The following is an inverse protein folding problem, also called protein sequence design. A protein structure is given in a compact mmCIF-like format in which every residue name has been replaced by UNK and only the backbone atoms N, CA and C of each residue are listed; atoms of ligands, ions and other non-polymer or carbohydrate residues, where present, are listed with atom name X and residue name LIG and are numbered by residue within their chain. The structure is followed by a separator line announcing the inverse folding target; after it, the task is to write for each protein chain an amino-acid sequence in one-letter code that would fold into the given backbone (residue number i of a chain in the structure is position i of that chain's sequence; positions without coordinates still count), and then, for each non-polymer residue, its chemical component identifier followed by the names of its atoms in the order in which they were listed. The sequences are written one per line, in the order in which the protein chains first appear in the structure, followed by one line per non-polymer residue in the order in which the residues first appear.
data_IF_433073050371
#
_entry.id   IF_433073050371
#
_cell.length_a   1.000
_cell.length_b   1.000
_cell.length_c   1.000
_cell.angle_alpha   90.00
_cell.angle_beta   90.00
_cell.angle_gamma   90.00
#
_symmetry.space_group_name_H-M   'P 1'
#
loop_
_entity.id
_entity.type
_entity.pdbx_description
1 polymer ?
#
# COMPACT_ATOMS: atom_id res chain seq x y z
N UNK A 1 -10.91 14.27 24.61
CA UNK A 1 -10.94 14.37 22.73
C UNK A 1 -10.81 12.88 22.22
N UNK A 2 -11.52 12.65 21.82
CA UNK A 2 -11.75 11.49 20.45
C UNK A 2 -10.49 12.02 19.74
N UNK A 3 -9.13 10.78 19.52
CA UNK A 3 -8.10 10.88 18.49
C UNK A 3 -9.11 11.33 16.81
N UNK A 4 -8.90 12.37 16.55
CA UNK A 4 -9.16 12.76 15.13
C UNK A 4 -9.23 11.68 14.25
N UNK A 5 -10.00 11.05 13.68
CA UNK A 5 -10.18 9.90 12.45
C UNK A 5 -9.21 10.74 11.88
N UNK A 6 -8.23 9.91 11.03
CA UNK A 6 -7.56 10.16 10.45
C UNK A 6 -7.93 10.19 8.72
N UNK A 7 -8.11 11.31 8.11
CA UNK A 7 -8.89 11.07 6.32
C UNK A 7 -7.50 10.67 5.28
N UNK A 8 -7.17 10.09 4.99
CA UNK A 8 -6.49 9.84 3.86
C UNK A 8 -6.44 9.38 2.45
N UNK A 9 -5.78 10.54 2.00
CA UNK A 9 -6.00 10.14 -0.11
C UNK A 9 -5.13 9.23 -0.57
N UNK A 10 -5.95 8.24 -1.42
CA UNK A 10 -5.32 7.45 -1.57
C UNK A 10 -4.29 7.73 -3.22
N UNK A 11 -3.13 7.42 -3.51
CA UNK A 11 -2.35 7.81 -4.33
C UNK A 11 -3.13 7.07 -6.52
N UNK A 12 -4.33 6.40 -5.83
CA UNK A 12 -4.77 6.00 -7.24
C UNK A 12 -5.68 6.97 -7.74
N UNK A 13 -6.57 7.69 -6.71
CA UNK A 13 -7.56 8.75 -6.57
C UNK A 13 -7.41 9.93 -8.01
N UNK A 14 -6.11 9.78 -7.95
CA UNK A 14 -5.10 10.87 -8.90
C UNK A 14 -4.73 10.80 -10.26
N UNK A 15 -5.10 8.79 -10.67
CA UNK A 15 -4.69 8.31 -12.01
C UNK A 15 -5.47 9.34 -12.96
N UNK A 16 -4.26 9.76 -13.85
CA UNK A 16 -3.50 8.96 -14.25
C UNK A 16 -2.07 9.81 -14.03
N UNK A 17 -2.20 10.69 -12.90
CA UNK A 17 -1.01 11.78 -12.66
C UNK A 17 -0.05 10.47 -11.62
N UNK A 18 1.26 11.09 -11.75
CA UNK A 18 2.39 10.18 -10.77
C UNK A 18 1.71 10.20 -9.31
N UNK A 19 2.66 8.99 -8.60
CA UNK A 19 2.59 9.44 -7.21
C UNK A 19 2.96 10.43 -6.53
N UNK A 20 3.49 11.47 -7.14
CA UNK A 20 4.28 12.56 -6.47
C UNK A 20 3.17 13.67 -6.47
N UNK A 21 1.93 13.42 -7.21
CA UNK A 21 0.50 14.61 -7.75
C UNK A 21 -0.29 14.13 -6.32
N UNK A 22 0.10 13.04 -5.75
CA UNK A 22 -1.19 12.77 -4.74
C UNK A 22 -0.59 12.84 -3.64
N UNK A 23 1.06 12.91 -3.30
CA UNK A 23 1.27 14.05 -2.12
C UNK A 23 1.15 15.42 -1.96
N UNK A 24 1.73 15.67 -3.14
CA UNK A 24 1.10 17.38 -3.34
C UNK A 24 0.02 17.61 -3.13
N UNK A 25 -1.09 17.07 -3.74
CA UNK A 25 -2.47 17.72 -3.59
C UNK A 25 -2.83 16.96 -1.76
N UNK A 26 -2.44 15.85 -1.45
CA UNK A 26 -2.86 15.41 -0.04
C UNK A 26 -2.50 16.97 0.65
N UNK A 27 -1.26 17.53 0.84
CA UNK A 27 -0.69 18.36 1.27
C UNK A 27 -1.37 19.66 1.32
N UNK A 28 -1.80 20.30 0.01
CA UNK A 28 -2.69 21.62 -0.53
C UNK A 28 -4.03 21.34 -0.11
N UNK A 29 -4.65 19.69 0.02
CA UNK A 29 -6.46 20.00 0.41
C UNK A 29 -6.50 19.64 2.01
N UNK A 30 -4.99 19.50 2.77
CA UNK A 30 -5.08 19.17 4.17
C UNK A 30 -5.56 17.73 4.46
N UNK A 31 -5.18 16.78 3.93
CA UNK A 31 -5.45 15.02 4.42
C UNK A 31 -3.95 15.29 5.25
N UNK A 32 -4.75 14.32 5.94
CA UNK A 32 -3.79 13.54 7.20
C UNK A 32 -2.76 12.60 6.69
N UNK A 33 -2.68 12.49 5.56
CA UNK A 33 -1.47 11.59 5.32
C UNK A 33 -1.97 10.82 3.93
N UNK A 34 -1.68 9.63 3.03
CA UNK A 34 -1.42 8.67 1.99
C UNK A 34 -2.22 7.70 1.88
N UNK A 35 -2.58 6.77 1.18
CA UNK A 35 -2.75 5.65 0.98
C UNK A 35 -1.75 5.50 -0.21
N UNK A 36 -0.70 4.43 -0.05
CA UNK A 36 0.13 4.01 -1.12
C UNK A 36 -0.30 3.52 -1.89
N UNK A 37 -0.87 2.88 -3.33
CA UNK A 37 -1.62 2.24 -4.22
C UNK A 37 0.03 1.67 -4.91
N UNK A 38 0.66 0.36 -5.03
CA UNK A 38 1.55 -0.26 -5.29
C UNK A 38 1.49 -0.44 -7.02
N UNK A 39 1.68 -0.23 -7.90
CA UNK A 39 1.55 -0.24 -9.40
C UNK A 39 2.64 -0.28 -9.76
N UNK A 40 2.37 -0.12 -11.67
CA UNK A 40 3.54 -0.40 -13.09
C UNK A 40 4.63 1.23 -12.32
N UNK A 41 4.26 2.23 -12.16
CA UNK A 41 5.20 3.18 -11.63
C UNK A 41 6.05 2.90 -10.83
N UNK A 42 7.03 2.84 -11.30
CA UNK A 42 8.71 2.48 -10.65
C UNK A 42 8.48 3.36 -9.21
N UNK A 43 8.36 4.69 -9.48
CA UNK A 43 8.39 5.35 -8.08
C UNK A 43 7.30 4.86 -6.94
N UNK A 44 6.02 4.00 -6.90
CA UNK A 44 5.44 3.35 -6.01
C UNK A 44 5.92 2.23 -5.26
N UNK A 45 6.75 1.59 -6.36
CA UNK A 45 7.61 -0.01 -5.79
C UNK A 45 8.85 0.80 -5.30
N UNK A 46 9.42 1.56 -5.51
CA UNK A 46 10.98 2.33 -4.60
C UNK A 46 10.89 2.95 -3.19
N UNK A 47 10.49 2.20 -1.97
CA UNK A 47 10.11 2.33 -0.96
C UNK A 47 10.88 3.41 -0.06
N UNK A 48 12.53 3.76 -0.76
CA UNK A 48 12.92 4.29 -0.44
C UNK A 48 12.63 6.07 -1.27
N UNK A 49 12.31 6.18 -2.16
CA UNK A 49 11.14 7.04 -2.99
C UNK A 49 10.44 7.65 -2.53
N UNK A 50 9.63 6.66 -1.99
CA UNK A 50 8.17 6.76 -1.24
C UNK A 50 8.82 7.55 -0.07
N UNK A 51 9.06 7.07 1.26
CA UNK A 51 9.96 7.87 2.16
C UNK A 51 10.57 9.14 2.15
N UNK A 52 11.11 9.60 1.19
CA UNK A 52 11.87 10.82 -0.04
C UNK A 52 10.16 11.92 0.25
N UNK A 53 9.51 11.46 -0.54
CA UNK A 53 8.14 12.52 -1.31
C UNK A 53 7.28 12.68 0.35
N UNK A 54 7.14 11.45 1.20
CA UNK A 54 6.63 11.59 2.60
C UNK A 54 7.41 12.98 3.30
N UNK A 55 8.65 12.53 3.38
CA UNK A 55 9.21 13.70 4.03
C UNK A 55 9.09 15.27 3.19
N UNK A 56 8.98 15.15 2.10
CA UNK A 56 9.33 16.67 1.11
C UNK A 56 7.57 17.24 1.37
N UNK A 57 7.03 16.55 1.40
CA UNK A 57 5.61 16.91 1.19
C UNK A 57 4.46 17.03 2.76
N UNK A 58 5.58 16.72 3.79
CA UNK A 58 5.37 16.10 4.79
C UNK A 58 4.04 15.30 5.16
N UNK A 59 3.84 14.33 4.17
CA UNK A 59 2.08 13.52 4.32
C UNK A 59 3.15 12.19 4.83
N UNK A 60 2.74 11.86 6.18
CA UNK A 60 2.45 10.24 6.31
C UNK A 60 2.02 9.27 5.59
N UNK A 61 2.74 7.91 5.02
CA UNK A 61 2.01 7.48 4.54
C UNK A 61 1.12 5.94 5.88
N UNK A 62 -0.42 6.40 5.55
CA UNK A 62 -1.16 5.32 6.20
C UNK A 62 -1.51 4.07 6.12
N UNK A 63 -1.43 4.27 4.86
CA UNK A 63 -1.54 2.37 4.47
C UNK A 63 -1.25 1.94 2.76
N UNK A 64 -0.83 0.92 3.13
CA UNK A 64 0.15 0.26 2.05
C UNK A 64 -1.18 -0.25 1.07
N UNK A 65 -1.03 0.26 -0.06
CA UNK A 65 -2.21 -0.92 -0.60
C UNK A 65 -1.30 -2.51 -1.50
N UNK A 66 -1.99 -3.51 -1.62
CA UNK A 66 -1.29 -4.26 -1.90
C UNK A 66 -0.54 -4.55 -3.52
N UNK A 67 -0.41 -4.70 -4.71
CA UNK A 67 -0.49 -4.83 -6.16
C UNK A 67 -1.37 -6.05 -6.26
N UNK A 68 -3.01 -6.00 -6.69
CA UNK A 68 -3.75 -6.87 -6.79
C UNK A 68 -4.30 -6.83 -7.97
N UNK A 69 -4.63 -6.05 -9.09
CA UNK A 69 -5.81 -5.97 -9.65
C UNK A 69 -4.59 -6.60 -10.97
N UNK A 70 -5.77 -6.78 -11.69
CA UNK A 70 -5.20 -7.23 -13.40
C UNK A 70 -4.11 -6.99 -13.89
N UNK A 71 -4.44 -5.40 -13.77
CA UNK A 71 -3.36 -3.99 -14.50
C UNK A 71 -2.20 -4.51 -13.31
N UNK A 72 -1.92 -4.69 -12.50
CA UNK A 72 -0.35 -5.25 -11.52
C UNK A 72 -0.40 -6.39 -11.29
N UNK A 73 -0.87 -7.66 -11.94
CA UNK A 73 -0.35 -8.72 -11.49
C UNK A 73 1.09 -8.87 -11.66
N UNK A 74 1.61 -8.63 -12.32
CA UNK A 74 3.51 -8.53 -12.57
C UNK A 74 4.18 -7.75 -11.54
N UNK A 75 3.54 -7.26 -10.75
CA UNK A 75 4.21 -5.73 -10.14
C UNK A 75 5.21 -6.88 -8.74
N UNK A 76 5.63 -7.03 -8.73
CA UNK A 76 6.73 -8.06 -7.35
C UNK A 76 6.80 -9.18 -8.31
N UNK A 77 6.71 -9.43 -9.32
CA UNK A 77 6.47 -10.85 -9.92
C UNK A 77 5.02 -11.66 -10.11
N UNK A 78 4.96 -12.73 -10.57
CA UNK A 78 3.37 -13.54 -10.22
C UNK A 78 2.93 -14.21 -9.38
N UNK A 79 3.84 -14.61 -8.74
CA UNK A 79 3.54 -15.42 -7.50
C UNK A 79 3.08 -14.35 -6.07
N UNK A 80 1.59 -14.52 -6.20
CA UNK A 80 0.58 -13.81 -4.97
C UNK A 80 1.64 -13.66 -3.67
N UNK A 81 1.92 -14.42 -3.41
CA UNK A 81 2.41 -15.30 -1.70
C UNK A 81 3.51 -14.01 -1.37
N UNK A 82 5.02 -14.02 -2.06
CA UNK A 82 5.95 -13.10 -2.28
C UNK A 82 5.17 -11.29 -1.98
N UNK A 83 4.31 -11.38 -2.44
CA UNK A 83 3.83 -9.41 -2.32
C UNK A 83 3.36 -9.32 -1.39
N UNK A 84 2.51 -10.13 -0.71
CA UNK A 84 1.82 -9.82 0.58
C UNK A 84 2.54 -9.26 1.90
N UNK A 85 4.26 -9.99 1.71
CA UNK A 85 4.96 -10.08 3.04
C UNK A 85 5.83 -8.93 2.15
N UNK A 86 5.95 -8.68 1.28
CA UNK A 86 6.74 -7.00 0.18
C UNK A 86 5.74 -6.22 1.13
N UNK A 87 4.47 -6.09 0.53
CA UNK A 87 3.32 -5.22 1.07
C UNK A 87 3.54 -4.90 2.64
N UNK A 88 3.95 -5.80 3.20
CA UNK A 88 4.05 -5.67 5.10
C UNK A 88 5.37 -5.15 4.91
N UNK A 89 6.32 -5.67 4.33
CA UNK A 89 7.96 -4.99 4.96
C UNK A 89 7.87 -3.73 4.43
N UNK A 90 6.94 -2.59 3.18
CA UNK A 90 7.07 -2.11 2.72
C UNK A 90 6.15 -1.03 3.91
N UNK A 91 5.13 -1.33 4.40
CA UNK A 91 4.68 -0.64 5.25
C UNK A 91 5.40 -0.73 6.46
N UNK A 92 5.62 -1.24 7.04
CA UNK A 92 6.98 -0.85 8.03
C UNK A 92 7.97 -0.19 8.00
N UNK A 93 8.39 -0.19 6.94
CA UNK A 93 9.80 0.69 6.47
C UNK A 93 9.09 2.07 6.28
N UNK A 94 7.70 2.11 5.80
CA UNK A 94 7.35 3.56 6.01
C UNK A 94 6.60 4.06 6.90
N UNK A 95 6.13 3.04 8.47
CA UNK A 95 5.87 3.84 9.13
C UNK A 95 4.37 3.74 9.11
N UNK A 96 3.83 2.79 7.75
CA UNK A 96 2.10 2.27 7.78
C UNK A 96 1.76 1.12 9.03
N UNK A 97 0.33 1.78 9.44
CA UNK A 97 -0.30 0.69 10.01
C UNK A 97 -1.14 -0.27 9.60
N UNK A 98 -1.24 -0.15 8.38
CA UNK A 98 -2.50 -1.38 7.58
C UNK A 98 -1.68 -1.46 6.46
N UNK A 99 -1.45 -2.62 6.31
CA UNK A 99 -1.67 -3.30 4.77
C UNK A 99 -3.23 -3.93 3.63
N UNK A 100 -3.37 -2.88 2.83
CA UNK A 100 -4.79 -3.17 2.09
C UNK A 100 -4.61 -4.15 1.04
N UNK A 101 -5.35 -5.22 1.26
CA UNK A 101 -5.33 -6.43 0.38
C UNK A 101 -6.62 -7.27 -0.27
N UNK A 102 -6.57 -7.07 -0.88
CA UNK A 102 -8.00 -7.98 -1.96
C UNK A 102 -7.91 -9.52 -1.89
N UNK A 103 -9.24 -9.96 -1.41
CA UNK A 103 -9.26 -12.12 -1.40
C UNK A 103 -9.02 -12.06 -2.50
N UNK A 104 -7.94 -13.65 -2.67
CA UNK A 104 -8.12 -14.26 -3.89
C UNK A 104 -9.49 -14.47 -5.07
N UNK A 105 -8.94 -14.56 -6.12
CA UNK A 105 -10.34 -13.99 -7.33
C UNK A 105 -10.68 -15.99 -7.20
N UNK A 106 -12.67 -15.73 -7.15
CA UNK A 106 -12.84 -17.38 -7.06
C UNK A 106 -12.14 -18.20 -8.12
N UNK A 107 -11.58 -18.08 -8.88
CA UNK A 107 -11.02 -18.78 -9.92
C UNK A 107 -9.08 -19.12 -9.52
N UNK A 108 -8.62 -18.59 -8.19
CA UNK A 108 -7.50 -19.23 -7.93
C UNK A 108 -7.77 -20.23 -6.66
N UNK A 109 -8.24 -20.68 -6.68
CA UNK A 109 -8.13 -22.00 -5.42
C UNK A 109 -6.87 -22.63 -4.39
N UNK A 110 -5.96 -22.65 -5.11
CA UNK A 110 -4.77 -23.07 -4.29
C UNK A 110 -4.32 -22.02 -3.17
N UNK A 111 -4.31 -20.60 -3.87
CA UNK A 111 -4.21 -19.51 -3.16
C UNK A 111 -5.11 -18.92 -2.25
N UNK A 112 -6.22 -19.37 -2.62
CA UNK A 112 -7.83 -18.98 -1.79
C UNK A 112 -7.03 -20.39 -0.47
N UNK A 113 -7.13 -21.54 -0.20
CA UNK A 113 -6.60 -22.48 0.69
C UNK A 113 -5.54 -22.24 1.60
N UNK A 114 -4.45 -21.00 1.45
CA UNK A 114 -3.65 -20.83 2.19
C UNK A 114 -3.65 -19.46 2.34
N UNK A 115 -4.60 -18.46 1.85
CA UNK A 115 -4.32 -16.98 2.14
C UNK A 115 -4.99 -16.63 3.58
N UNK A 116 -6.04 -17.60 4.23
CA UNK A 116 -5.87 -16.86 5.89
C UNK A 116 -5.03 -17.38 6.78
N UNK A 117 -4.54 -18.45 6.61
CA UNK A 117 -3.25 -18.70 7.18
C UNK A 117 -1.57 -17.96 7.06
N UNK A 118 -1.71 -17.29 5.32
CA UNK A 118 -0.75 -16.34 5.29
C UNK A 118 -0.91 -15.13 6.14
N UNK A 119 -2.48 -14.19 6.27
CA UNK A 119 -2.78 -13.47 6.89
C UNK A 119 -2.58 -13.25 8.50
N UNK A 120 -2.96 -14.57 8.51
CA UNK A 120 -2.78 -14.75 10.05
C UNK A 120 -0.99 -15.22 10.63
N UNK A 121 -0.32 -15.74 9.71
CA UNK A 121 1.15 -15.26 10.22
C UNK A 121 1.99 -14.23 9.98
N UNK A 122 1.33 -12.85 8.97
CA UNK A 122 2.03 -11.91 8.90
C UNK A 122 1.70 -10.70 10.35
N UNK A 123 0.28 -10.99 9.99
CA UNK A 123 -0.60 -10.17 11.27
C UNK A 123 0.15 -10.85 12.73
N UNK A 124 0.87 -11.98 13.12
CA UNK A 124 1.47 -12.57 14.06
C UNK A 124 3.01 -11.91 14.16
N UNK A 125 3.67 -11.51 13.04
CA UNK A 125 5.29 -11.30 12.85
C UNK A 125 5.42 -9.64 12.68
N UNK A 126 4.32 -8.92 12.37
CA UNK A 126 4.13 -7.84 12.04
C UNK A 126 3.48 -7.11 12.74
N UNK A 127 3.81 -5.84 13.21
CA UNK A 127 3.31 -4.67 14.03
C UNK A 127 2.30 -3.65 12.89
N UNK A 128 1.91 -4.42 11.90
CA UNK A 128 1.00 -3.38 10.84
C UNK A 128 -0.12 -4.16 10.43
#
# INVERSE_FOLDING_TARGET
MRPAIKVGLSTASVYPLRTEAAFEYAAELGYDGVELMVWAETVSQDIGAIAKLSRRYNMPVLSVHAPCLLISQRVWGPNPIPKLTRSVQAAERLGAQTVVVHPPFRWQRRYADGFSEQVAELETRSDV
#
